data_IF_775633039636
#
_entry.id   IF_775633039636
#
_cell.length_a   1.000
_cell.length_b   1.000
_cell.length_c   1.000
_cell.angle_alpha   90.00
_cell.angle_beta   90.00
_cell.angle_gamma   90.00
#
_symmetry.space_group_name_H-M   'P 1'
#
loop_
_entity.id
_entity.type
_entity.pdbx_description
1 polymer ?
#
# COMPACT_ATOMS: atom_id res chain seq x y z
N UNK A 1 8.88 7.69 -11.44
CA UNK A 1 8.90 9.10 -10.29
C UNK A 1 7.58 7.69 -9.53
N UNK A 2 8.27 8.30 -8.06
CA UNK A 2 7.11 7.96 -6.88
C UNK A 2 6.55 8.65 -6.64
N UNK A 3 5.33 8.89 -5.79
CA UNK A 3 4.32 9.79 -5.24
C UNK A 3 4.51 9.41 -3.61
N UNK A 4 4.98 10.07 -2.86
CA UNK A 4 4.84 9.98 -0.84
C UNK A 4 3.62 10.71 -0.47
N UNK A 5 3.08 9.76 -0.29
CA UNK A 5 1.41 9.82 0.65
C UNK A 5 1.44 9.62 1.97
N UNK A 6 1.16 10.18 2.62
CA UNK A 6 1.46 10.75 4.38
C UNK A 6 0.06 11.38 4.90
N UNK A 7 -0.76 12.07 3.68
CA UNK A 7 -2.25 12.52 4.55
C UNK A 7 -3.36 11.74 3.75
N UNK A 8 -4.28 11.72 4.74
CA UNK A 8 -5.19 10.50 3.95
C UNK A 8 -6.15 11.60 2.93
N UNK A 9 -5.99 12.41 2.58
CA UNK A 9 -6.68 12.76 1.57
C UNK A 9 -6.36 12.67 0.02
N UNK A 10 -4.77 12.39 0.44
CA UNK A 10 -3.76 11.79 -0.96
C UNK A 10 -4.13 10.52 -1.27
N UNK A 11 -4.59 9.42 0.35
CA UNK A 11 -5.00 8.47 0.00
C UNK A 11 -6.08 8.17 -0.92
N UNK A 12 -7.37 9.03 -0.62
CA UNK A 12 -8.39 8.78 -1.50
C UNK A 12 -8.39 8.89 -2.83
N UNK A 13 -7.37 9.95 -3.62
CA UNK A 13 -7.15 9.40 -5.20
C UNK A 13 -6.34 8.62 -5.57
N UNK A 14 -5.21 8.02 -4.45
CA UNK A 14 -5.26 6.88 -5.22
C UNK A 14 -5.90 5.56 -5.28
N UNK A 15 -7.01 5.47 -3.90
CA UNK A 15 -7.76 4.71 -3.86
C UNK A 15 -9.03 4.50 -4.92
N UNK A 16 -9.15 5.58 -5.41
CA UNK A 16 -9.99 5.77 -6.88
C UNK A 16 -9.30 5.35 -8.10
N UNK A 17 -8.17 5.48 -8.32
CA UNK A 17 -7.07 5.39 -9.24
C UNK A 17 -7.21 3.15 -9.05
N UNK A 18 -7.24 2.94 -7.89
CA UNK A 18 -7.26 1.46 -8.02
C UNK A 18 -8.32 0.63 -8.42
N UNK A 19 -9.45 1.89 -8.34
CA UNK A 19 -10.82 0.87 -8.51
C UNK A 19 -10.95 1.08 -10.28
N UNK A 20 -10.42 1.14 -10.93
CA UNK A 20 -9.78 1.21 -12.30
C UNK A 20 -8.66 0.19 -12.67
N UNK A 21 -8.08 -0.57 -11.40
CA UNK A 21 -7.79 -1.30 -11.95
C UNK A 21 -7.56 -2.93 -11.00
N UNK A 22 -7.19 -3.81 -12.02
CA UNK A 22 -7.79 -5.40 -11.06
C UNK A 22 -6.23 -5.73 -10.69
N UNK A 23 -5.20 -5.73 -10.87
CA UNK A 23 -4.04 -5.90 -10.31
C UNK A 23 -3.22 -4.66 -10.26
N UNK A 24 -1.97 -5.07 -9.26
CA UNK A 24 -1.69 -4.42 -8.13
C UNK A 24 0.28 -4.75 -7.50
N UNK A 25 1.09 -4.54 -8.12
CA UNK A 25 2.54 -4.69 -7.43
C UNK A 25 2.63 -4.36 -6.13
N UNK A 26 2.72 -4.95 -5.08
CA UNK A 26 3.11 -4.71 -3.66
C UNK A 26 4.68 -4.85 -3.24
N UNK A 27 4.71 -4.29 -2.17
CA UNK A 27 5.71 -4.45 -1.11
C UNK A 27 5.63 -3.59 -0.01
N UNK A 28 6.67 -4.25 1.13
CA UNK A 28 6.42 -3.62 2.77
C UNK A 28 7.65 -2.96 3.02
N UNK A 29 7.84 -1.64 3.79
CA UNK A 29 9.31 -1.64 4.67
C UNK A 29 8.23 -1.76 6.09
N UNK A 30 9.18 -2.42 7.05
CA UNK A 30 8.52 -2.69 8.54
C UNK A 30 10.26 -2.26 9.29
N UNK A 31 9.88 -1.85 10.49
CA UNK A 31 10.61 -1.57 11.56
C UNK A 31 10.63 -2.86 12.37
N UNK A 32 12.00 -3.68 12.34
CA UNK A 32 12.04 -4.01 13.69
C UNK A 32 12.39 -3.54 14.86
N UNK A 33 11.51 -3.73 15.81
CA UNK A 33 11.78 -3.42 16.98
C UNK A 33 11.31 -4.17 18.32
N UNK A 34 11.23 -4.56 19.25
CA UNK A 34 11.28 -5.18 20.26
C UNK A 34 9.23 -5.34 20.69
N UNK A 35 9.09 -5.20 19.46
CA UNK A 35 6.96 -5.75 19.88
C UNK A 35 6.98 -6.96 18.73
N UNK A 36 5.93 -7.57 19.82
CA UNK A 36 5.08 -8.76 19.02
C UNK A 36 5.15 -9.09 17.89
N UNK A 37 4.63 -7.95 17.32
CA UNK A 37 4.58 -7.50 15.78
C UNK A 37 4.78 -6.60 15.16
N UNK A 38 5.54 -6.91 14.22
CA UNK A 38 6.36 -5.87 13.35
C UNK A 38 5.23 -4.34 12.65
N UNK A 39 6.26 -3.67 13.03
CA UNK A 39 5.63 -1.69 12.58
C UNK A 39 5.95 -2.04 11.51
N UNK A 40 4.68 -1.57 10.57
CA UNK A 40 4.66 -1.24 9.35
C UNK A 40 5.42 0.65 9.64
N UNK A 41 5.97 0.43 8.43
CA UNK A 41 7.03 1.78 8.17
C UNK A 41 6.18 1.92 7.17
N UNK A 42 6.37 1.71 5.62
CA UNK A 42 6.14 1.97 4.98
C UNK A 42 5.15 0.89 3.50
N UNK A 43 4.02 1.35 2.96
CA UNK A 43 3.97 0.04 1.91
C UNK A 43 3.71 0.99 0.47
N UNK A 44 4.50 -0.04 -0.39
CA UNK A 44 4.31 -0.12 -1.44
C UNK A 44 3.49 -0.36 -2.24
N UNK A 45 2.90 0.34 -3.46
CA UNK A 45 1.88 0.14 -4.05
C UNK A 45 2.09 0.36 -5.54
N UNK A 46 2.43 -0.16 -6.85
CA UNK A 46 2.31 0.03 -8.04
C UNK A 46 0.60 -0.37 -8.40
N UNK A 47 0.05 1.00 -8.94
CA UNK A 47 -0.82 1.16 -9.95
C UNK A 47 -1.04 1.26 -11.30
N UNK A 48 -1.27 0.60 -12.40
CA UNK A 48 -1.21 0.85 -13.52
C UNK A 48 0.40 1.50 -14.02
N UNK A 49 1.55 1.74 -13.32
CA UNK A 49 2.84 1.97 -13.66
C UNK A 49 2.83 3.35 -12.71
N UNK A 50 1.97 3.54 -11.85
CA UNK A 50 2.42 4.65 -11.15
C UNK A 50 2.65 4.03 -9.93
N UNK A 51 3.89 5.03 -9.14
CA UNK A 51 4.25 4.12 -8.04
C UNK A 51 4.20 4.98 -6.51
N UNK A 52 3.31 4.13 -5.42
CA UNK A 52 3.13 4.92 -4.41
C UNK A 52 3.35 4.50 -3.13
N UNK A 53 4.39 5.38 -2.39
CA UNK A 53 4.71 5.18 -1.34
C UNK A 53 3.69 5.42 0.02
N UNK A 54 3.15 4.80 0.81
CA UNK A 54 2.45 4.71 1.74
C UNK A 54 2.67 4.71 3.26
N UNK A 55 2.44 6.32 3.51
CA UNK A 55 3.16 5.92 5.02
C UNK A 55 2.06 4.76 5.97
N UNK A 56 2.95 3.57 6.47
CA UNK A 56 2.31 2.73 6.95
C UNK A 56 1.61 2.86 8.98
N UNK A 57 2.52 4.24 9.33
CA UNK A 57 2.40 5.13 10.77
C UNK A 57 1.20 5.85 10.33
N UNK A 58 1.04 6.43 9.55
CA UNK A 58 0.08 7.87 9.41
C UNK A 58 -1.32 7.86 9.44
N UNK A 59 -1.19 6.33 8.20
CA UNK A 59 -2.39 6.74 7.63
C UNK A 59 -3.69 5.78 7.48
N UNK A 60 -5.04 5.61 7.56
CA UNK A 60 -5.85 4.80 7.70
C UNK A 60 -5.67 3.87 6.84
N UNK A 61 -5.33 3.21 6.32
CA UNK A 61 -5.34 2.14 5.28
C UNK A 61 -6.42 0.91 5.32
N UNK A 62 -7.36 0.92 6.17
CA UNK A 62 -8.46 0.04 6.28
C UNK A 62 -9.53 0.01 4.63
N UNK A 63 -9.37 0.91 4.49
CA UNK A 63 -10.06 0.68 2.82
C UNK A 63 -8.99 0.18 1.62
N UNK A 64 -7.69 0.66 2.04
CA UNK A 64 -6.52 -0.21 0.99
C UNK A 64 -6.78 -1.61 1.37
N UNK A 65 -6.68 -1.91 2.43
CA UNK A 65 -6.51 -3.09 2.43
C UNK A 65 -8.34 -3.93 1.56
N UNK A 66 -8.93 -3.20 1.85
CA UNK A 66 -10.17 -4.12 1.18
C UNK A 66 -9.92 -4.28 -0.28
N UNK A 67 -9.75 -3.19 -0.96
CA UNK A 67 -9.09 -3.16 -2.46
C UNK A 67 -7.96 -4.50 -3.10
N UNK A 68 -7.58 -4.27 -1.90
CA UNK A 68 -6.40 -5.15 -2.14
C UNK A 68 -6.75 -6.84 -1.84
N UNK A 69 -6.98 -7.08 -0.73
CA UNK A 69 -8.20 -8.23 -0.48
C UNK A 69 -9.64 -8.68 -1.50
N UNK A 70 -10.02 -7.08 -2.34
CA UNK A 70 -10.81 -7.75 -3.48
C UNK A 70 -10.34 -7.95 -5.03
N UNK A 71 -9.02 -7.22 -5.07
CA UNK A 71 -8.31 -7.56 -6.14
C UNK A 71 -8.09 -8.61 -6.70
N UNK A 72 -8.00 -8.93 -8.66
CA UNK A 72 -8.32 -10.00 -9.30
C UNK A 72 -6.62 -10.39 -8.69
N UNK A 73 -5.54 -9.64 -8.61
CA UNK A 73 -4.38 -10.55 -8.64
C UNK A 73 -3.75 -9.63 -7.86
N UNK A 74 -3.05 -10.06 -6.64
CA UNK A 74 -1.92 -8.79 -6.38
C UNK A 74 -0.48 -9.65 -6.35
N UNK A 75 0.57 -8.43 -6.81
CA UNK A 75 1.74 -9.49 -7.11
C UNK A 75 2.73 -9.12 -6.00
N UNK A 76 3.70 -10.10 -5.06
CA UNK A 76 4.44 -10.17 -4.26
C UNK A 76 5.96 -10.50 -4.83
N UNK A 77 6.86 -10.39 -3.86
CA UNK A 77 8.52 -10.97 -4.52
C UNK A 77 8.42 -11.33 -2.48
N UNK A 78 8.80 -12.65 -2.46
CA UNK A 78 9.29 -13.07 -1.11
C UNK A 78 8.77 -12.46 -0.06
N UNK A 79 7.56 -13.11 -0.58
CA UNK A 79 6.58 -12.29 1.22
C UNK A 79 6.20 -13.81 1.97
N UNK A 80 7.27 -14.31 2.39
CA UNK A 80 6.90 -15.41 3.68
C UNK A 80 6.82 -14.95 4.85
#
# INVERSE_FOLDING_TARGET
MFQFIQQQTELVDVLQKMDQCSIYGLDTEFIKVDTLWPKLGVCQVNVNGDVYLLDGVSLDLSQFWKKIFLAQQNIFHACG
#
